data_IF_783636473674
#
_entry.id   IF_783636473674
#
_cell.length_a   1.000
_cell.length_b   1.000
_cell.length_c   1.000
_cell.angle_alpha   90.00
_cell.angle_beta   90.00
_cell.angle_gamma   90.00
#
_symmetry.space_group_name_H-M   'P 1'
#
loop_
_entity.id
_entity.type
_entity.pdbx_description
1 polymer ?
#
# COMPACT_ATOMS: atom_id res chain seq x y z
N UNK A 1 -6.97 -29.59 -23.65
CA UNK A 1 -7.06 -28.24 -22.52
C UNK A 1 -8.86 -27.88 -22.60
N UNK A 2 -9.01 -27.55 -24.07
CA UNK A 2 -10.27 -26.95 -24.83
C UNK A 2 -11.68 -27.85 -24.01
N UNK A 3 -11.75 -28.92 -24.10
CA UNK A 3 -12.34 -29.92 -23.92
C UNK A 3 -13.12 -29.71 -22.39
N UNK A 4 -11.83 -29.80 -21.24
CA UNK A 4 -11.91 -29.49 -19.90
C UNK A 4 -12.53 -28.74 -20.24
N UNK A 5 -11.99 -27.15 -19.86
CA UNK A 5 -12.67 -25.51 -20.18
C UNK A 5 -14.12 -25.88 -20.17
N UNK A 6 -14.39 -26.14 -21.93
CA UNK A 6 -15.74 -26.17 -22.32
C UNK A 6 -16.39 -27.36 -21.33
N UNK A 7 -16.29 -28.38 -20.72
CA UNK A 7 -17.39 -29.39 -19.51
C UNK A 7 -17.63 -28.46 -18.21
N UNK A 8 -16.31 -27.53 -17.98
CA UNK A 8 -16.23 -27.05 -16.84
C UNK A 8 -17.37 -25.58 -16.68
N UNK A 9 -17.64 -24.88 -18.12
CA UNK A 9 -18.64 -23.89 -18.34
C UNK A 9 -19.86 -24.13 -18.55
N UNK A 10 -20.24 -25.72 -19.44
CA UNK A 10 -21.23 -26.31 -19.02
C UNK A 10 -21.77 -27.06 -17.74
N UNK A 11 -20.66 -27.58 -16.90
CA UNK A 11 -21.36 -28.04 -15.54
C UNK A 11 -21.58 -26.59 -14.70
N UNK A 12 -20.98 -25.71 -14.92
CA UNK A 12 -21.62 -24.67 -13.66
C UNK A 12 -22.75 -23.94 -14.23
N UNK A 13 -22.93 -23.84 -16.00
CA UNK A 13 -24.02 -22.81 -16.52
C UNK A 13 -25.27 -23.82 -15.62
N UNK A 14 -25.03 -25.14 -16.08
CA UNK A 14 -26.35 -26.31 -15.57
C UNK A 14 -26.41 -25.92 -14.39
N UNK A 15 -25.54 -26.24 -13.36
CA UNK A 15 -25.44 -26.40 -11.69
C UNK A 15 -25.22 -25.18 -11.11
N UNK A 16 -26.01 -23.98 -11.68
CA UNK A 16 -25.63 -22.67 -10.94
C UNK A 16 -25.52 -22.16 -9.45
N UNK A 17 -26.51 -22.43 -8.68
CA UNK A 17 -26.59 -22.66 -7.79
C UNK A 17 -25.88 -23.45 -6.48
N UNK A 18 -25.28 -24.76 -7.21
CA UNK A 18 -23.93 -25.53 -6.59
C UNK A 18 -23.02 -24.62 -6.60
N UNK A 19 -22.63 -23.89 -8.10
CA UNK A 19 -21.30 -23.79 -8.15
C UNK A 19 -21.42 -22.37 -6.96
N UNK A 20 -22.52 -21.27 -7.04
CA UNK A 20 -22.09 -20.61 -6.78
C UNK A 20 -22.04 -21.27 -4.57
N UNK A 21 -22.60 -21.85 -4.30
CA UNK A 21 -22.15 -22.15 -2.76
C UNK A 21 -21.11 -22.64 -2.93
N UNK A 22 -20.30 -23.52 -3.45
CA UNK A 22 -19.25 -23.97 -4.27
C UNK A 22 -17.69 -22.62 -3.30
N UNK A 23 -18.59 -21.79 -4.29
CA UNK A 23 -17.44 -20.64 -4.43
C UNK A 23 -17.60 -19.57 -3.32
N UNK A 24 -18.79 -19.44 -2.83
CA UNK A 24 -18.90 -19.01 -1.17
C UNK A 24 -18.59 -19.96 -0.20
N UNK A 25 -18.27 -20.87 -0.28
CA UNK A 25 -17.87 -21.97 0.64
C UNK A 25 -15.99 -21.71 0.69
N UNK A 26 -15.80 -21.55 -0.40
CA UNK A 26 -14.29 -21.37 -0.72
C UNK A 26 -13.95 -20.32 -0.56
N UNK A 27 -14.66 -19.01 -0.18
CA UNK A 27 -14.26 -17.20 0.15
C UNK A 27 -14.29 -17.20 1.66
N UNK A 28 -15.27 -17.95 2.49
CA UNK A 28 -15.67 -18.45 3.44
C UNK A 28 -14.28 -18.72 3.84
N UNK A 29 -14.08 -19.88 3.70
CA UNK A 29 -12.80 -20.79 4.10
C UNK A 29 -11.67 -19.59 3.78
N UNK A 30 -11.54 -19.30 2.71
CA UNK A 30 -10.22 -18.45 2.47
C UNK A 30 -9.79 -16.82 3.48
N UNK A 31 -11.52 -16.40 3.91
CA UNK A 31 -11.40 -15.66 4.64
C UNK A 31 -11.41 -15.79 6.12
N UNK A 32 -11.69 -16.75 6.47
CA UNK A 32 -11.12 -17.68 8.13
C UNK A 32 -9.77 -17.91 7.91
N UNK A 33 -8.98 -18.43 7.18
CA UNK A 33 -7.76 -18.67 7.01
C UNK A 33 -6.53 -17.28 6.79
N UNK A 34 -7.21 -16.41 6.46
CA UNK A 34 -6.72 -14.94 6.58
C UNK A 34 -7.05 -14.62 7.93
N UNK A 35 -7.87 -14.63 8.26
CA UNK A 35 -8.59 -13.94 9.86
C UNK A 35 -7.86 -14.43 10.89
N UNK A 36 -7.10 -15.55 10.32
CA UNK A 36 -6.61 -16.65 11.86
C UNK A 36 -4.75 -17.10 11.54
N UNK A 37 -4.58 -16.83 10.69
CA UNK A 37 -2.72 -16.81 9.91
C UNK A 37 -2.51 -15.82 9.39
N UNK A 38 -3.06 -14.72 9.17
CA UNK A 38 -2.38 -13.47 8.82
C UNK A 38 -1.36 -12.95 9.90
N UNK A 39 -0.13 -12.56 9.39
CA UNK A 39 0.51 -11.96 10.22
C UNK A 39 0.85 -10.82 9.99
N UNK A 40 1.38 -9.64 10.47
CA UNK A 40 2.22 -8.23 10.15
C UNK A 40 2.81 -8.39 8.23
N UNK A 41 2.35 -7.34 7.42
CA UNK A 41 3.64 -7.71 6.05
C UNK A 41 4.46 -7.29 6.74
N UNK A 42 6.05 -7.51 5.70
CA UNK A 42 7.36 -7.17 6.37
C UNK A 42 7.20 -5.80 5.40
N UNK A 43 7.89 -4.41 6.11
CA UNK A 43 8.08 -3.08 5.31
C UNK A 43 9.37 -3.37 4.56
N UNK A 44 9.86 -4.49 5.13
CA UNK A 44 11.52 -4.70 4.23
C UNK A 44 11.14 -4.81 2.92
N UNK A 45 12.08 -4.02 1.72
CA UNK A 45 11.95 -4.18 0.61
C UNK A 45 13.34 -4.99 0.64
N UNK A 46 13.45 -6.39 0.58
CA UNK A 46 14.67 -7.28 0.24
C UNK A 46 14.83 -7.62 -0.85
N UNK A 47 15.59 -7.15 -1.81
CA UNK A 47 15.49 -8.18 -2.72
C UNK A 47 17.07 -9.00 -2.49
N UNK A 48 16.65 -10.51 -2.43
CA UNK A 48 17.79 -11.71 -2.63
C UNK A 48 18.84 -11.42 -3.79
N UNK A 49 20.11 -11.05 -3.19
CA UNK A 49 21.51 -11.21 -3.90
C UNK A 49 22.14 -9.85 -4.59
N UNK A 50 21.21 -9.33 -3.92
CA UNK A 50 21.89 -7.45 -4.17
C UNK A 50 22.64 -7.16 -3.11
N UNK A 51 24.14 -6.79 -3.67
CA UNK A 51 25.35 -6.69 -2.59
C UNK A 51 24.94 -5.79 -1.69
N UNK A 52 23.82 -4.84 -1.67
CA UNK A 52 23.48 -4.12 -0.57
C UNK A 52 22.83 -4.19 0.59
N UNK A 53 22.40 -5.60 -0.20
CA UNK A 53 21.37 -6.21 1.31
C UNK A 53 22.48 -6.91 1.98
N UNK A 54 23.20 -7.80 1.43
CA UNK A 54 24.77 -8.52 2.08
C UNK A 54 25.06 -7.47 3.00
N UNK A 55 25.84 -6.11 2.09
CA UNK A 55 26.07 -5.41 3.33
C UNK A 55 25.32 -5.16 4.64
N UNK A 56 24.36 -4.47 4.24
CA UNK A 56 23.35 -4.85 5.76
C UNK A 56 23.23 -5.83 6.28
N UNK A 57 23.00 -7.07 6.06
CA UNK A 57 22.97 -7.49 6.90
C UNK A 57 24.67 -8.47 7.66
N UNK A 58 26.12 -8.14 6.69
CA UNK A 58 26.81 -7.48 7.78
C UNK A 58 27.03 -6.73 8.50
N UNK A 59 26.71 -5.55 8.01
CA UNK A 59 26.82 -4.33 9.30
C UNK A 59 25.81 -4.94 10.21
N UNK A 60 24.49 -5.92 10.30
CA UNK A 60 23.77 -5.97 11.42
C UNK A 60 24.64 -7.47 12.33
N UNK A 61 25.49 -7.87 11.49
CA UNK A 61 26.14 -9.04 12.12
C UNK A 61 27.50 -8.20 12.75
N UNK A 62 28.56 -7.27 12.46
CA UNK A 62 29.19 -7.11 12.78
C UNK A 62 29.36 -5.57 14.16
N UNK A 63 28.56 -5.14 13.78
CA UNK A 63 27.75 -4.32 14.95
C UNK A 63 26.44 -4.15 15.86
N UNK A 64 26.17 -5.67 15.47
CA UNK A 64 25.27 -6.65 16.93
C UNK A 64 24.00 -5.20 17.04
N UNK A 65 23.71 -4.62 15.60
CA UNK A 65 22.42 -3.71 15.48
C UNK A 65 21.53 -4.42 15.23
N UNK A 66 20.15 -4.32 16.16
CA UNK A 66 18.68 -4.92 15.98
C UNK A 66 18.19 -4.35 14.88
N UNK A 67 17.41 -5.16 14.17
CA UNK A 67 16.38 -4.87 13.17
C UNK A 67 15.33 -3.80 13.52
N UNK A 68 15.41 -3.92 14.89
CA UNK A 68 14.37 -2.64 15.04
C UNK A 68 15.26 -0.81 15.13
N UNK A 69 16.45 -1.13 14.90
CA UNK A 69 16.93 0.23 14.25
C UNK A 69 16.75 0.45 13.26
N UNK A 70 16.82 0.10 12.71
CA UNK A 70 16.76 0.03 10.80
C UNK A 70 15.12 0.38 10.34
N UNK A 71 14.23 -0.46 11.07
CA UNK A 71 12.93 -0.46 11.04
C UNK A 71 12.23 0.56 12.21
N UNK A 72 12.70 1.04 12.87
CA UNK A 72 12.32 1.82 14.16
C UNK A 72 11.30 2.89 13.66
N UNK A 73 9.91 3.45 13.94
CA UNK A 73 9.15 4.15 13.26
C UNK A 73 9.71 5.44 13.61
N UNK A 74 10.81 5.93 13.09
CA UNK A 74 11.66 7.29 13.19
C UNK A 74 10.92 8.61 12.08
N UNK A 75 10.99 9.66 12.74
CA UNK A 75 10.72 10.36 11.88
C UNK A 75 11.35 12.40 12.17
N UNK A 76 11.61 12.91 11.42
CA UNK A 76 12.31 14.24 11.41
C UNK A 76 11.41 15.53 11.13
N UNK A 77 11.22 16.44 12.30
CA UNK A 77 10.14 17.15 11.95
C UNK A 77 11.34 18.85 11.90
N UNK A 78 11.26 19.15 11.01
CA UNK A 78 12.04 20.53 10.30
C UNK A 78 11.52 21.74 11.20
N UNK A 79 12.18 22.58 11.29
CA UNK A 79 12.06 23.98 12.17
C UNK A 79 12.38 24.95 11.69
N UNK A 80 12.05 25.96 10.81
CA UNK A 80 12.52 27.21 10.14
C UNK A 80 12.14 28.52 10.70
N UNK A 81 13.24 29.27 11.28
CA UNK A 81 13.24 30.82 11.76
C UNK A 81 12.66 31.55 10.74
N UNK A 82 11.69 32.56 11.32
CA UNK A 82 11.04 33.44 10.42
C UNK A 82 12.15 34.39 9.43
N UNK A 83 12.09 34.15 8.56
CA UNK A 83 12.62 36.06 7.45
C UNK A 83 13.31 36.60 8.35
N UNK A 84 14.45 36.88 8.66
CA UNK A 84 15.50 37.58 9.16
C UNK A 84 15.63 37.55 11.04
N UNK A 85 15.26 36.11 11.20
CA UNK A 85 15.85 35.48 12.59
C UNK A 85 16.48 34.05 12.36
N UNK A 86 16.91 33.79 13.34
CA UNK A 86 17.43 32.31 13.80
C UNK A 86 16.79 31.86 14.79
N UNK A 87 17.04 30.38 14.41
CA UNK A 87 16.30 29.35 15.79
C UNK A 87 17.05 29.99 16.99
N UNK A 88 18.43 30.28 17.28
CA UNK A 88 18.78 30.94 18.33
C UNK A 88 17.91 32.58 19.39
N UNK A 89 17.50 33.36 18.17
CA UNK A 89 16.94 34.53 18.65
C UNK A 89 16.07 33.98 19.88
N UNK A 90 15.79 34.59 21.24
CA UNK A 90 15.22 34.23 22.23
C UNK A 90 13.72 33.72 22.06
N UNK A 91 12.98 34.76 21.23
CA UNK A 91 11.16 34.49 21.15
C UNK A 91 11.26 33.59 19.96
N UNK A 92 12.04 32.92 18.85
CA UNK A 92 12.15 32.15 17.75
C UNK A 92 12.36 30.42 18.64
N UNK A 93 13.76 30.48 20.10
CA UNK A 93 13.69 29.74 20.64
C UNK A 93 12.74 29.27 21.73
N UNK A 94 11.74 29.94 22.27
CA UNK A 94 10.69 30.01 22.73
C UNK A 94 9.70 28.98 21.63
N UNK A 95 9.49 29.82 20.94
CA UNK A 95 8.37 28.73 20.13
C UNK A 95 8.70 27.51 19.59
N UNK A 96 9.98 27.35 19.44
CA UNK A 96 10.53 25.84 19.25
C UNK A 96 10.70 24.91 20.99
N UNK A 97 10.63 25.57 21.69
CA UNK A 97 10.78 24.65 23.07
C UNK A 97 9.58 24.51 23.01
N UNK A 98 8.24 25.31 22.59
CA UNK A 98 6.77 24.95 23.22
C UNK A 98 6.43 23.99 22.33
N UNK A 99 7.09 24.11 20.99
CA UNK A 99 7.06 22.86 20.10
C UNK A 99 7.37 21.41 20.54
N UNK A 100 8.40 21.48 21.09
CA UNK A 100 9.20 20.17 21.12
C UNK A 100 8.61 19.45 23.18
N UNK A 101 7.81 20.68 23.72
CA UNK A 101 7.37 20.19 24.87
C UNK A 101 5.78 19.84 24.55
N UNK A 102 5.37 20.07 23.51
CA UNK A 102 3.81 19.71 23.32
C UNK A 102 4.39 17.72 22.37
N UNK A 103 5.26 17.84 21.92
CA UNK A 103 5.89 16.59 21.45
C UNK A 103 6.12 15.41 22.61
N UNK A 104 6.58 16.19 23.55
CA UNK A 104 7.13 15.35 25.00
C UNK A 104 5.58 14.84 25.30
N UNK A 105 4.84 15.99 25.30
CA UNK A 105 3.66 15.74 26.32
C UNK A 105 2.06 15.06 25.40
N UNK A 106 2.57 14.79 23.97
CA UNK A 106 1.40 14.04 23.08
C UNK A 106 1.08 12.59 23.32
N UNK A 107 2.22 11.48 24.06
CA UNK A 107 1.93 10.38 24.96
C UNK A 107 2.18 9.47 23.22
N UNK A 108 2.79 9.55 22.26
CA UNK A 108 2.52 9.09 21.14
C UNK A 108 3.79 8.53 20.64
N UNK A 109 4.87 8.89 21.56
CA UNK A 109 6.28 9.21 20.95
C UNK A 109 6.80 8.27 22.13
N UNK A 110 8.34 7.65 21.66
CA UNK A 110 8.95 7.10 22.43
C UNK A 110 10.37 7.61 23.10
N UNK A 111 11.03 7.63 23.97
CA UNK A 111 12.34 8.44 24.22
C UNK A 111 12.40 9.85 24.23
N UNK A 112 11.11 10.68 24.75
CA UNK A 112 11.01 11.68 24.89
C UNK A 112 11.91 12.33 25.99
N UNK A 113 12.83 11.75 26.29
CA UNK A 113 13.91 12.45 26.76
C UNK A 113 14.66 12.97 26.15
N UNK A 114 14.93 12.70 24.94
CA UNK A 114 16.16 12.78 24.39
C UNK A 114 15.48 13.77 23.25
N UNK A 115 14.25 14.22 22.72
CA UNK A 115 13.52 14.90 22.38
C UNK A 115 14.04 16.96 23.15
N UNK A 116 14.97 17.28 22.45
CA UNK A 116 15.54 19.17 22.23
C UNK A 116 15.39 19.74 21.83
N UNK A 117 15.15 20.88 21.70
CA UNK A 117 15.68 21.88 20.63
C UNK A 117 17.07 21.75 20.47
N UNK A 118 16.60 21.86 18.57
CA UNK A 118 18.13 21.85 17.92
C UNK A 118 19.52 22.24 18.27
N UNK A 119 18.90 23.83 18.57
CA UNK A 119 20.12 24.34 19.19
C UNK A 119 20.90 23.85 19.98
N UNK A 120 20.08 23.45 21.10
CA UNK A 120 20.61 22.96 22.07
C UNK A 120 21.08 21.22 21.85
N UNK A 121 20.82 20.92 21.24
CA UNK A 121 21.06 18.97 20.45
C UNK A 121 22.52 19.76 20.05
N UNK A 122 22.43 20.68 18.84
CA UNK A 122 23.90 21.04 18.60
C UNK A 122 25.00 21.28 19.13
N UNK A 123 24.62 21.86 20.68
CA UNK A 123 25.89 22.69 21.74
C UNK A 123 26.36 21.29 21.95
N UNK A 124 25.30 20.12 22.41
CA UNK A 124 25.44 19.25 23.50
C UNK A 124 26.58 18.08 22.17
N UNK A 125 26.10 17.82 21.06
CA UNK A 125 27.02 17.33 20.22
C UNK A 125 28.51 18.11 19.80
N UNK A 126 28.48 19.45 20.04
CA UNK A 126 29.49 19.83 19.36
C UNK A 126 30.28 19.59 20.47
N UNK A 127 30.07 19.86 21.99
CA UNK A 127 30.94 19.40 23.30
C UNK A 127 31.17 17.85 23.55
N UNK A 128 30.55 17.37 22.66
CA UNK A 128 30.70 15.90 23.21
C UNK A 128 31.70 15.50 22.61
N UNK A 129 31.47 15.80 21.12
CA UNK A 129 32.03 15.16 20.00
C UNK A 129 33.64 16.07 20.01
N UNK A 130 33.75 17.37 20.92
CA UNK A 130 35.08 17.65 20.46
C UNK A 130 35.88 17.12 22.20
N UNK A 131 35.56 16.52 22.74
CA UNK A 131 35.89 16.05 23.91
C UNK A 131 36.75 14.83 24.31
N UNK A 132 35.61 13.89 22.90
CA UNK A 132 35.99 12.71 22.38
C UNK A 132 36.99 12.50 21.70
N UNK A 133 36.91 13.16 20.37
CA UNK A 133 37.68 13.27 19.31
C UNK A 133 39.42 14.01 20.04
N UNK A 134 39.19 15.09 20.75
CA UNK A 134 40.35 15.82 21.13
C UNK A 134 41.47 14.67 21.88
N UNK A 135 40.43 13.80 23.01
CA UNK A 135 41.16 13.00 23.26
C UNK A 135 41.79 11.80 22.65
N UNK A 136 41.28 11.64 21.40
CA UNK A 136 42.39 10.66 20.11
C UNK A 136 42.85 10.91 19.45
N UNK A 137 43.04 12.50 19.61
CA UNK A 137 44.62 13.61 18.64
C UNK A 137 44.23 13.56 17.56
N UNK A 138 42.53 13.76 17.27
CA UNK A 138 41.99 14.08 15.78
C UNK A 138 42.07 15.80 15.78
N UNK A 139 42.94 16.39 14.55
CA UNK A 139 42.50 17.33 14.57
C UNK A 139 41.31 18.56 14.14
N UNK A 140 41.56 19.47 14.82
CA UNK A 140 40.17 20.55 15.15
C UNK A 140 39.18 20.57 14.03
N UNK A 141 40.13 20.80 12.85
CA UNK A 141 39.27 21.14 11.30
C UNK A 141 38.56 19.51 10.74
N UNK A 142 39.23 18.74 11.21
CA UNK A 142 38.19 17.66 10.88
C UNK A 142 36.97 17.46 11.69
N UNK A 143 37.32 17.39 13.17
CA UNK A 143 36.34 17.40 14.14
C UNK A 143 34.64 18.55 13.51
N UNK A 144 35.46 19.43 12.98
CA UNK A 144 34.34 20.28 12.70
C UNK A 144 34.14 20.52 11.45
N UNK A 145 34.76 19.71 10.47
CA UNK A 145 34.08 19.43 9.08
C UNK A 145 32.75 18.15 9.86
N UNK A 146 33.44 17.56 10.06
CA UNK A 146 32.27 16.05 10.58
C UNK A 146 31.20 16.67 11.68
N UNK A 147 30.94 17.57 12.65
CA UNK A 147 30.15 18.10 13.44
C UNK A 147 29.27 19.07 12.52
N UNK A 148 29.45 19.60 11.23
CA UNK A 148 29.04 20.47 9.86
C UNK A 148 28.31 19.65 9.77
N UNK A 149 28.74 18.27 8.80
CA UNK A 149 27.86 17.19 8.16
C UNK A 149 26.51 16.47 8.98
N UNK A 150 26.53 16.74 10.16
CA UNK A 150 25.69 15.46 11.03
C UNK A 150 25.24 16.98 12.23
N UNK A 151 24.87 18.05 12.18
CA UNK A 151 24.69 18.66 12.81
C UNK A 151 23.28 18.78 12.63
N UNK A 152 22.08 19.03 13.91
CA UNK A 152 20.59 19.54 13.46
C UNK A 152 20.51 20.53 13.55
N UNK A 153 21.20 21.70 13.30
CA UNK A 153 21.49 22.78 12.88
C UNK A 153 22.26 23.14 11.84
N UNK A 154 21.58 23.79 10.87
CA UNK A 154 21.73 24.78 9.56
C UNK A 154 22.93 25.58 9.91
N UNK A 155 23.94 25.80 9.09
CA UNK A 155 24.85 27.06 9.18
C UNK A 155 24.35 28.16 9.29
N UNK A 156 23.41 28.60 8.33
CA UNK A 156 23.20 29.95 8.83
C UNK A 156 22.04 29.77 10.21
N UNK A 157 21.92 29.41 11.01
CA UNK A 157 21.01 28.63 12.19
C UNK A 157 19.73 28.94 12.29
N UNK A 158 19.08 29.42 10.44
CA UNK A 158 17.38 28.82 10.73
C UNK A 158 17.09 28.25 10.34
N UNK A 159 17.50 26.73 10.36
CA UNK A 159 16.40 25.78 10.07
C UNK A 159 17.11 24.61 10.85
N UNK A 160 16.35 23.84 11.86
CA UNK A 160 16.75 22.71 12.77
C UNK A 160 16.06 21.58 12.24
N UNK A 161 16.26 20.72 12.76
CA UNK A 161 15.80 19.35 12.99
C UNK A 161 15.26 18.71 14.19
N UNK A 162 14.29 18.08 14.42
CA UNK A 162 14.64 17.24 15.74
C UNK A 162 13.75 16.30 15.15
N UNK A 163 14.61 14.95 15.59
CA UNK A 163 14.32 13.42 15.21
C UNK A 163 13.20 13.37 16.63
N UNK A 164 12.21 12.52 15.94
CA UNK A 164 11.05 12.09 16.95
C UNK A 164 10.91 10.29 16.45
N UNK A 165 10.35 9.15 17.80
CA UNK A 165 10.61 8.00 17.36
C UNK A 165 8.86 8.03 17.82
N UNK A 166 8.38 6.99 17.13
CA UNK A 166 6.96 6.98 17.66
C UNK A 166 6.78 5.82 18.57
N UNK A 167 5.73 5.80 19.29
CA UNK A 167 5.06 4.25 20.26
C UNK A 167 4.85 3.56 19.89
N UNK A 168 5.67 2.42 18.61
CA UNK A 168 5.24 1.85 17.83
C UNK A 168 6.57 0.52 18.14
N UNK A 169 5.92 -0.71 17.72
CA UNK A 169 7.61 -1.35 17.42
C UNK A 169 7.76 -1.44 15.55
N UNK A 170 7.38 -1.01 15.20
CA UNK A 170 7.67 -0.77 13.15
C UNK A 170 7.04 0.48 12.60
N UNK A 171 7.16 1.20 11.69
CA UNK A 171 6.87 2.21 11.08
C UNK A 171 5.67 1.60 10.45
N UNK A 172 5.03 0.90 10.15
CA UNK A 172 3.74 0.27 9.47
C UNK A 172 2.96 0.06 10.72
N UNK A 173 3.24 0.22 12.34
CA UNK A 173 2.24 0.15 13.02
C UNK A 173 1.78 0.89 13.71
N UNK A 174 2.41 2.07 13.27
CA UNK A 174 2.15 3.47 13.23
C UNK A 174 0.70 3.90 12.76
N UNK A 175 0.07 4.16 13.70
CA UNK A 175 -1.54 4.24 13.69
C UNK A 175 -2.21 5.92 12.85
N UNK A 176 -2.60 5.71 12.03
CA UNK A 176 -3.21 7.20 11.76
C UNK A 176 -3.72 8.47 12.66
N UNK A 177 -4.32 7.83 13.55
CA UNK A 177 -4.70 8.30 15.14
C UNK A 177 -3.05 9.18 15.57
N UNK A 178 -1.86 8.34 15.33
CA UNK A 178 -0.71 8.83 16.41
C UNK A 178 -0.36 10.05 15.49
N UNK A 179 -0.39 9.12 13.82
CA UNK A 179 0.59 10.92 12.85
C UNK A 179 -0.49 11.71 12.73
N UNK A 180 -1.65 11.56 13.06
CA UNK A 180 -2.75 12.59 12.79
C UNK A 180 -2.64 13.69 14.31
N UNK A 181 -2.54 13.07 15.37
CA UNK A 181 -2.09 13.85 16.71
C UNK A 181 -0.74 14.53 16.54
N UNK A 182 0.42 14.07 15.86
CA UNK A 182 1.68 14.51 15.68
C UNK A 182 1.80 15.56 14.73
N UNK A 183 0.93 15.57 13.45
CA UNK A 183 0.95 16.74 12.46
C UNK A 183 0.34 17.39 13.03
N UNK A 184 -0.81 17.38 13.93
CA UNK A 184 -2.36 18.52 14.59
C UNK A 184 -1.34 19.44 15.12
N UNK A 185 -0.05 18.55 16.77
CA UNK A 185 0.60 19.34 17.25
C UNK A 185 1.69 20.07 16.54
N UNK A 186 2.48 19.71 15.39
CA UNK A 186 3.69 20.08 14.36
C UNK A 186 2.86 21.79 13.91
N UNK A 187 1.13 21.29 12.94
CA UNK A 187 1.13 22.59 12.62
C UNK A 187 0.18 23.88 13.32
N UNK A 188 0.00 23.24 15.14
CA UNK A 188 -0.66 24.07 16.06
C UNK A 188 0.05 24.93 16.97
N UNK A 189 0.73 24.50 17.20
CA UNK A 189 1.96 24.69 18.61
C UNK A 189 3.44 24.77 17.83
N UNK A 190 3.31 25.43 16.30
CA UNK A 190 4.69 26.23 15.95
C UNK A 190 5.11 27.26 15.91
N UNK A 191 3.92 28.17 16.69
CA UNK A 191 3.96 29.66 16.98
C UNK A 191 4.49 30.47 15.20
N UNK A 192 5.66 31.31 15.01
CA UNK A 192 5.91 31.89 13.51
C UNK A 192 6.68 30.84 13.14
N UNK A 193 7.19 29.69 13.64
CA UNK A 193 8.04 28.94 12.96
C UNK A 193 7.10 28.12 11.41
N UNK A 194 8.12 27.93 10.40
CA UNK A 194 8.11 26.72 8.98
C UNK A 194 8.23 25.84 9.63
N UNK A 195 6.66 25.15 9.47
CA UNK A 195 7.32 23.50 9.93
C UNK A 195 7.05 22.64 8.70
N UNK A 196 7.68 21.24 8.44
CA UNK A 196 7.84 20.59 7.59
C UNK A 196 8.25 19.14 8.43
N UNK A 197 7.54 18.02 8.31
CA UNK A 197 8.26 16.59 8.91
C UNK A 197 8.42 15.97 7.10
N UNK A 198 8.70 14.87 7.95
CA UNK A 198 9.84 13.24 7.22
C UNK A 198 9.88 12.21 7.80
N UNK A 199 9.79 11.17 7.19
CA UNK A 199 10.10 9.58 7.85
C UNK A 199 9.36 8.97 7.24
N UNK A 200 9.59 7.68 7.96
CA UNK A 200 9.18 6.43 7.39
C UNK A 200 7.83 6.00 8.44
N UNK A 201 7.60 6.87 9.80
CA UNK A 201 6.61 6.52 9.97
C UNK A 201 5.56 7.74 10.06
N UNK A 202 5.83 8.98 8.68
CA UNK A 202 4.40 9.29 8.15
C UNK A 202 4.12 8.83 6.87
N UNK A 203 4.89 7.68 6.43
CA UNK A 203 4.17 7.21 4.97
C UNK A 203 3.12 6.34 5.55
N UNK A 204 1.85 7.00 4.88
CA UNK A 204 0.63 6.45 4.79
C UNK A 204 0.41 5.24 3.50
N UNK A 205 0.45 3.66 4.02
CA UNK A 205 0.53 2.36 3.75
C UNK A 205 -0.40 2.20 3.44
N UNK A 206 -1.44 2.79 3.58
CA UNK A 206 -3.54 2.78 3.53
C UNK A 206 -4.09 3.81 2.46
N UNK A 207 -3.52 4.87 2.41
CA UNK A 207 -4.76 5.72 2.09
C UNK A 207 -4.46 5.57 0.38
N UNK A 208 -3.54 5.79 -0.35
CA UNK A 208 -3.26 5.69 -1.57
C UNK A 208 -3.61 4.65 -2.26
N UNK A 209 -4.01 3.66 -2.17
CA UNK A 209 -4.55 2.52 -2.65
C UNK A 209 -6.32 2.13 -2.99
N UNK A 210 -6.92 2.61 -1.53
CA UNK A 210 -7.99 2.09 -1.98
C UNK A 210 -8.47 3.52 -2.63
N UNK A 211 -8.66 4.89 -2.46
CA UNK A 211 -8.94 6.16 -3.30
C UNK A 211 -8.75 6.02 -5.44
N UNK A 212 -7.65 5.71 -5.19
CA UNK A 212 -6.89 5.12 -7.10
C UNK A 212 -8.13 4.11 -7.34
N UNK A 213 -8.03 2.87 -6.52
CA UNK A 213 -8.63 1.65 -6.73
C UNK A 213 -10.28 1.90 -6.92
N UNK A 214 -10.91 2.92 -6.10
CA UNK A 214 -12.37 3.39 -6.67
C UNK A 214 -12.58 4.27 -7.74
N UNK A 215 -11.64 5.08 -7.98
CA UNK A 215 -11.83 6.21 -9.23
C UNK A 215 -11.57 4.66 -10.38
N UNK A 216 -10.61 4.09 -10.45
CA UNK A 216 -10.25 2.91 -11.78
C UNK A 216 -11.10 2.09 -11.90
N UNK A 217 -12.10 1.60 -10.94
CA UNK A 217 -13.09 0.46 -10.92
C UNK A 217 -14.46 1.96 -11.50
N UNK A 218 -14.69 2.91 -11.03
CA UNK A 218 -15.80 3.57 -11.39
C UNK A 218 -15.38 3.97 -12.85
N UNK A 219 -14.13 4.24 -13.61
CA UNK A 219 -13.98 4.93 -14.57
C UNK A 219 -13.77 3.07 -15.50
N UNK A 220 -13.79 2.04 -15.18
CA UNK A 220 -14.23 1.08 -15.82
C UNK A 220 -15.76 0.89 -15.82
N UNK A 221 -16.35 0.76 -15.02
CA UNK A 221 -18.02 0.95 -14.68
C UNK A 221 -18.45 1.34 -16.15
N UNK A 222 -17.89 3.18 -16.15
CA UNK A 222 -18.16 3.91 -17.47
C UNK A 222 -18.12 3.45 -18.48
N UNK A 223 -17.14 3.29 -18.61
CA UNK A 223 -17.03 2.39 -20.26
C UNK A 223 -17.39 0.88 -20.21
N UNK A 224 -17.95 0.22 -19.43
CA UNK A 224 -18.71 -0.57 -20.00
C UNK A 224 -19.59 -0.51 -19.81
N UNK A 225 -20.46 0.58 -19.46
CA UNK A 225 -21.98 0.96 -19.61
C UNK A 225 -22.21 1.61 -21.07
N UNK A 226 -21.18 2.20 -21.37
CA UNK A 226 -21.45 2.63 -23.03
C UNK A 226 -21.37 1.68 -23.73
N UNK A 227 -20.17 0.71 -23.43
CA UNK A 227 -19.70 -0.59 -24.35
C UNK A 227 -21.00 -1.75 -24.49
N UNK A 228 -21.54 -1.85 -23.44
CA UNK A 228 -22.20 -2.81 -23.59
C UNK A 228 -23.74 -2.43 -23.59
N UNK A 229 -24.01 -0.50 -23.25
CA UNK A 229 -25.37 -0.60 -23.65
C UNK A 229 -26.46 -0.77 -21.98
N UNK A 230 -26.12 -1.84 -21.39
CA UNK A 230 -26.83 -2.55 -19.97
C UNK A 230 -26.06 -2.32 -19.17
N UNK A 231 -26.14 -2.05 -17.60
CA UNK A 231 -25.96 -1.77 -16.54
C UNK A 231 -25.54 -3.50 -16.04
N UNK A 232 -26.29 -4.07 -16.43
CA UNK A 232 -26.51 -5.56 -15.84
C UNK A 232 -25.15 -6.63 -16.61
N UNK A 233 -24.88 -5.91 -18.06
CA UNK A 233 -23.97 -6.66 -18.81
C UNK A 233 -22.97 -6.14 -18.53
N UNK A 234 -22.45 -4.66 -17.58
CA UNK A 234 -21.15 -4.68 -17.65
C UNK A 234 -20.75 -4.51 -16.41
N UNK A 235 -22.00 -5.04 -15.04
CA UNK A 235 -21.79 -4.88 -13.76
C UNK A 235 -21.03 -6.70 -13.52
N UNK A 236 -21.46 -7.40 -14.70
CA UNK A 236 -21.03 -9.00 -14.15
C UNK A 236 -19.42 -9.27 -14.34
N UNK A 237 -18.49 -8.61 -15.44
CA UNK A 237 -17.31 -8.66 -14.95
C UNK A 237 -16.40 -7.78 -14.16
N UNK A 238 -17.20 -7.08 -13.81
CA UNK A 238 -16.71 -5.81 -12.71
C UNK A 238 -16.88 -6.50 -11.41
N UNK A 239 -17.82 -7.32 -10.63
CA UNK A 239 -18.19 -8.04 -9.95
C UNK A 239 -17.32 -9.33 -9.63
N UNK A 240 -17.44 -9.90 -10.88
CA UNK A 240 -16.48 -11.21 -10.89
C UNK A 240 -15.07 -11.10 -11.00
N UNK A 241 -14.28 -9.52 -11.12
CA UNK A 241 -13.58 -9.59 -11.00
C UNK A 241 -12.98 -8.57 -9.61
N UNK A 242 -13.65 -8.01 -8.71
CA UNK A 242 -13.99 -7.86 -7.76
C UNK A 242 -13.94 -8.98 -6.68
N UNK A 243 -14.46 -9.67 -6.95
CA UNK A 243 -14.65 -11.17 -5.97
C UNK A 243 -13.09 -11.83 -6.26
N UNK A 244 -13.33 -11.88 -7.36
CA UNK A 244 -11.88 -12.66 -7.66
C UNK A 244 -10.26 -12.06 -6.62
N UNK A 245 -10.33 -10.55 -6.86
CA UNK A 245 -9.34 -9.71 -6.34
C UNK A 245 -9.25 -9.68 -4.67
N UNK A 246 -10.62 -9.79 -4.30
CA UNK A 246 -10.77 -10.18 -2.82
C UNK A 246 -10.62 -11.69 -2.37
N UNK A 247 -10.47 -12.64 -3.08
CA UNK A 247 -10.02 -13.99 -3.03
C UNK A 247 -8.79 -13.91 -2.92
N UNK A 248 -8.04 -13.17 -4.19
CA UNK A 248 -6.34 -13.58 -4.17
C UNK A 248 -5.87 -12.42 -3.08
N UNK A 249 -5.95 -11.25 -2.65
CA UNK A 249 -5.67 -10.47 -1.41
C UNK A 249 -5.94 -11.71 0.06
N UNK A 250 -7.06 -12.28 0.03
CA UNK A 250 -7.44 -13.16 1.64
C UNK A 250 -6.21 -13.97 1.18
N UNK A 251 -6.17 -14.50 -0.01
CA UNK A 251 -4.65 -15.31 -0.17
C UNK A 251 -3.64 -14.77 0.29
N UNK A 252 -3.16 -13.85 -0.15
CA UNK A 252 -1.91 -12.90 -0.32
C UNK A 252 -1.49 -12.86 1.50
N UNK A 253 -2.91 -12.56 1.90
CA UNK A 253 -2.83 -12.46 3.67
C UNK A 253 -2.89 -13.75 4.82
N UNK A 254 -2.97 -14.67 4.39
CA UNK A 254 -3.09 -15.85 4.89
C UNK A 254 -2.04 -16.71 4.38
N UNK A 255 -1.11 -16.21 3.27
CA UNK A 255 -0.24 -16.84 3.02
C UNK A 255 1.15 -16.08 3.88
N UNK A 256 0.90 -14.61 4.57
CA UNK A 256 1.74 -14.21 5.62
C UNK A 256 2.22 -15.00 6.82
N UNK A 257 1.31 -15.81 7.26
CA UNK A 257 1.53 -16.78 8.49
C UNK A 257 2.65 -18.00 8.07
N UNK A 258 3.08 -17.84 6.97
CA UNK A 258 3.52 -19.02 6.28
C UNK A 258 5.05 -18.57 6.16
N UNK A 259 5.02 -17.35 5.69
CA UNK A 259 6.39 -16.67 5.29
C UNK A 259 6.03 -14.76 5.51
N UNK A 260 7.56 -14.52 6.44
CA UNK A 260 8.03 -12.99 6.90
C UNK A 260 8.17 -12.16 5.40
N UNK A 261 8.53 -12.94 3.81
CA UNK A 261 8.86 -12.46 2.66
C UNK A 261 7.86 -11.38 2.01
N UNK A 262 6.70 -11.64 2.94
CA UNK A 262 5.54 -10.84 1.36
C UNK A 262 5.84 -9.44 2.21
N UNK A 263 5.49 -8.48 1.15
CA UNK A 263 5.89 -7.04 1.46
C UNK A 263 4.78 -6.18 1.65
N UNK A 264 4.67 -5.06 2.04
CA UNK A 264 3.09 -4.54 2.05
C UNK A 264 2.97 -3.75 1.17
N UNK A 265 3.70 -3.66 0.16
CA UNK A 265 3.54 -3.75 -1.46
C UNK A 265 2.65 -4.63 -2.25
N UNK A 266 2.75 -5.87 -1.41
CA UNK A 266 2.55 -6.99 -2.70
C UNK A 266 0.88 -7.55 -2.42
N UNK A 267 0.25 -6.72 -1.48
CA UNK A 267 -1.35 -6.31 -1.30
C UNK A 267 -1.90 -5.42 -2.84
N UNK A 268 -1.32 -4.46 -2.99
CA UNK A 268 -1.50 -2.95 -3.74
C UNK A 268 -0.98 -3.76 -5.31
N UNK A 269 -0.21 -4.42 -5.88
CA UNK A 269 0.11 -5.08 -6.91
C UNK A 269 -0.63 -6.28 -7.19
N UNK A 270 -0.79 -6.97 -6.13
CA UNK A 270 -1.92 -7.91 -6.69
C UNK A 270 -3.31 -7.53 -6.98
N UNK A 271 -3.43 -6.53 -6.33
CA UNK A 271 -5.18 -6.09 -6.30
C UNK A 271 -5.11 -4.99 -7.64
N UNK A 272 -3.96 -3.88 -8.19
CA UNK A 272 -4.22 -3.25 -9.43
C UNK A 272 -4.14 -4.59 -10.47
N UNK A 273 -3.27 -5.79 -10.83
CA UNK A 273 -2.69 -6.69 -11.52
C UNK A 273 -4.32 -7.60 -11.33
N UNK A 274 -4.83 -7.96 -10.33
CA UNK A 274 -5.81 -8.79 -10.81
C UNK A 274 -7.16 -8.09 -10.82
N UNK A 275 -7.35 -6.82 -10.93
CA UNK A 275 -8.51 -6.01 -11.42
C UNK A 275 -8.49 -5.80 -12.81
N UNK A 276 -7.33 -5.10 -13.44
CA UNK A 276 -6.92 -4.91 -14.41
C UNK A 276 -7.32 -6.80 -15.42
N UNK A 277 -6.78 -7.75 -14.92
CA UNK A 277 -6.89 -9.02 -15.83
C UNK A 277 -8.24 -9.50 -15.00
N UNK A 278 -8.74 -9.35 -14.24
CA UNK A 278 -9.89 -9.91 -13.65
C UNK A 278 -11.45 -9.62 -14.45
N UNK A 279 -11.37 -8.08 -14.79
CA UNK A 279 -12.15 -7.61 -15.50
C UNK A 279 -11.89 -7.91 -17.58
N UNK A 280 -10.79 -7.75 -17.86
CA UNK A 280 -10.22 -7.93 -18.88
C UNK A 280 -10.71 -9.55 -19.59
N UNK A 281 -10.49 -10.84 -18.76
CA UNK A 281 -10.51 -11.75 -18.85
C UNK A 281 -12.19 -12.33 -18.73
N UNK A 282 -12.87 -11.70 -17.98
CA UNK A 282 -14.61 -11.86 -17.83
C UNK A 282 -15.37 -10.98 -18.44
N UNK A 283 -14.48 -9.62 -19.76
CA UNK A 283 -14.89 -9.19 -20.14
C UNK A 283 -14.91 -10.31 -21.76
N UNK A 284 -13.70 -10.81 -21.97
CA UNK A 284 -12.96 -11.55 -22.97
C UNK A 284 -14.55 -12.70 -23.18
N UNK A 285 -14.74 -13.79 -21.85
CA UNK A 285 -15.61 -14.63 -21.99
C UNK A 285 -16.90 -14.45 -22.52
N UNK A 286 -17.26 -13.19 -21.92
CA UNK A 286 -18.70 -12.43 -21.72
C UNK A 286 -19.33 -12.37 -23.61
N UNK A 287 -18.08 -11.29 -23.55
CA UNK A 287 -18.27 -11.21 -25.74
C UNK A 287 -17.93 -12.42 -26.19
N UNK A 288 -17.43 -13.65 -25.80
CA UNK A 288 -17.71 -14.72 -26.58
C UNK A 288 -18.26 -15.23 -26.85
N UNK A 289 -19.43 -15.54 -25.41
CA UNK A 289 -20.62 -15.79 -25.13
C UNK A 289 -21.36 -15.52 -25.78
N UNK A 290 -21.60 -13.69 -25.34
CA UNK A 290 -22.55 -13.31 -26.59
C UNK A 290 -22.90 -13.65 -27.86
N UNK A 291 -21.44 -13.43 -28.57
CA UNK A 291 -20.93 -14.14 -30.43
C UNK A 291 -21.87 -15.42 -30.40
N UNK A 292 -21.43 -16.53 -29.42
CA UNK A 292 -22.03 -18.00 -29.39
C UNK A 292 -23.34 -17.94 -29.64
N UNK A 293 -24.18 -16.92 -28.96
CA UNK A 293 -25.17 -17.11 -28.47
C UNK A 293 -26.38 -16.67 -29.97
N UNK A 294 -25.15 -14.76 -30.24
CA UNK A 294 -25.99 -14.20 -31.89
C UNK A 294 -25.77 -15.26 -33.12
N UNK A 295 -24.65 -16.27 -32.92
CA UNK A 295 -24.70 -17.07 -34.19
C UNK A 295 -25.70 -18.16 -34.26
N UNK A 296 -25.62 -19.11 -32.70
CA UNK A 296 -26.59 -19.78 -32.37
C UNK A 296 -27.98 -19.84 -33.28
N UNK A 297 -28.15 -18.62 -33.73
CA UNK A 297 -29.32 -17.78 -33.84
C UNK A 297 -30.18 -17.01 -35.22
N UNK A 298 -28.26 -16.93 -36.09
CA UNK A 298 -28.52 -16.27 -36.97
C UNK A 298 -28.80 -15.00 -36.87
N UNK A 299 -28.71 -14.39 -35.44
CA UNK A 299 -29.16 -12.92 -35.26
C UNK A 299 -28.17 -11.78 -35.39
N UNK A 300 -27.50 -11.89 -37.04
CA UNK A 300 -26.76 -10.43 -37.11
C UNK A 300 -27.34 -9.54 -38.21
N UNK A 301 -28.57 -9.97 -38.86
CA UNK A 301 -29.70 -9.33 -39.10
C UNK A 301 -30.76 -8.71 -38.00
N UNK A 302 -31.05 -9.27 -37.15
CA UNK A 302 -31.96 -8.86 -36.53
C UNK A 302 -32.12 -7.77 -35.81
N UNK A 303 -33.56 -7.08 -35.92
CA UNK A 303 -33.40 -5.93 -34.95
C UNK A 303 -33.67 -5.64 -33.29
N UNK A 304 -33.03 -5.00 -32.46
CA UNK A 304 -32.74 -5.78 -31.23
C UNK A 304 -34.01 -5.85 -30.28
N UNK A 305 -35.14 -5.74 -30.55
CA UNK A 305 -36.23 -6.12 -30.45
C UNK A 305 -36.75 -7.97 -30.94
N UNK A 306 -36.38 -8.02 -32.03
CA UNK A 306 -36.45 -9.35 -32.79
C UNK A 306 -35.14 -10.21 -31.76
N UNK A 307 -33.78 -9.87 -31.55
CA UNK A 307 -33.02 -10.97 -30.98
C UNK A 307 -33.54 -10.63 -29.78
N UNK A 308 -33.72 -9.94 -28.95
CA UNK A 308 -34.36 -10.36 -27.43
C UNK A 308 -35.16 -11.13 -27.35
N UNK A 309 -36.23 -11.86 -28.49
CA UNK A 309 -37.06 -12.60 -28.61
C UNK A 309 -36.50 -13.88 -29.04
N UNK A 310 -35.86 -14.25 -29.58
CA UNK A 310 -35.42 -15.49 -29.72
C UNK A 310 -34.39 -16.01 -29.32
N UNK A 311 -33.32 -14.63 -28.41
CA UNK A 311 -32.56 -14.83 -26.91
C UNK A 311 -33.24 -15.71 -26.38
N UNK A 312 -34.74 -15.20 -26.02
CA UNK A 312 -35.01 -15.71 -24.81
C UNK A 312 -35.51 -17.39 -24.95
N UNK A 313 -35.97 -17.39 -26.50
CA UNK A 313 -36.45 -19.25 -26.80
C UNK A 313 -35.28 -20.32 -26.94
N UNK A 314 -34.08 -19.99 -26.91
CA UNK A 314 -33.07 -20.40 -26.46
C UNK A 314 -33.38 -21.45 -24.99
N UNK A 315 -33.12 -22.90 -25.50
CA UNK A 315 -33.21 -23.59 -24.31
C UNK A 315 -31.95 -23.52 -23.15
N UNK A 316 -32.84 -24.15 -22.18
CA UNK A 316 -31.59 -23.87 -20.96
C UNK A 316 -29.85 -25.01 -21.42
N UNK A 317 -30.17 -26.15 -22.33
CA UNK A 317 -29.57 -27.19 -22.93
C UNK A 317 -28.57 -26.07 -23.04
N UNK A 318 -28.87 -25.51 -24.49
CA UNK A 318 -28.18 -25.26 -25.94
C UNK A 318 -27.25 -23.76 -25.39
N UNK A 319 -27.76 -23.25 -24.06
CA UNK A 319 -27.30 -21.93 -23.69
C UNK A 319 -25.94 -22.34 -22.68
N UNK A 320 -26.26 -23.62 -22.08
CA UNK A 320 -25.21 -24.47 -21.03
C UNK A 320 -24.15 -25.16 -22.31
N UNK A 321 -24.63 -25.36 -23.28
CA UNK A 321 -23.69 -25.50 -24.49
C UNK A 321 -22.61 -24.58 -25.74
N UNK A 322 -23.96 -23.85 -25.14
CA UNK A 322 -22.77 -22.17 -25.76
C UNK A 322 -22.11 -21.51 -24.47
N UNK A 323 -22.49 -21.28 -23.39
CA UNK A 323 -21.41 -21.29 -22.50
C UNK A 323 -20.42 -22.16 -21.93
N UNK A 324 -20.61 -23.58 -23.03
CA UNK A 324 -19.29 -24.11 -22.48
C UNK A 324 -18.59 -23.90 -23.81
N UNK A 325 -18.85 -23.68 -25.07
CA UNK A 325 -18.04 -23.52 -26.19
C UNK A 325 -17.20 -22.22 -25.75
N UNK A 326 -17.78 -20.93 -25.55
CA UNK A 326 -17.46 -19.75 -25.14
C UNK A 326 -16.39 -20.06 -23.90
N UNK A 327 -16.59 -20.37 -22.88
CA UNK A 327 -15.21 -20.85 -22.01
C UNK A 327 -13.87 -21.40 -22.43
N UNK A 328 -14.24 -23.09 -23.42
CA UNK A 328 -13.50 -23.50 -24.14
C UNK A 328 -12.50 -22.64 -24.85
N UNK A 329 -13.20 -21.89 -25.89
CA UNK A 329 -12.56 -21.11 -27.14
C UNK A 329 -11.79 -19.88 -26.23
N UNK A 330 -12.55 -19.12 -25.67
CA UNK A 330 -11.72 -18.11 -24.67
C UNK A 330 -10.43 -18.65 -23.62
N UNK A 331 -11.06 -19.46 -22.71
CA UNK A 331 -9.87 -19.84 -21.56
C UNK A 331 -8.65 -20.54 -22.28
N UNK A 332 -8.99 -21.36 -23.42
CA UNK A 332 -7.75 -21.89 -24.12
C UNK A 332 -6.94 -20.63 -24.58
N UNK A 333 -7.38 -19.77 -24.97
CA UNK A 333 -6.54 -17.86 -24.89
C UNK A 333 -5.59 -17.52 -23.86
N UNK A 334 -6.38 -17.82 -22.48
CA UNK A 334 -6.28 -17.36 -21.40
C UNK A 334 -5.05 -18.16 -20.45
N UNK A 335 -5.02 -19.26 -20.78
CA UNK A 335 -4.57 -20.91 -20.12
C UNK A 335 -2.61 -21.17 -21.51
N UNK A 336 -2.66 -20.48 -22.03
CA UNK A 336 -1.82 -20.52 -23.22
C UNK A 336 -1.33 -19.25 -23.80
#
# INVERSE_FOLDING_TARGET
MAQLLYRLGRLTYLNRWKTLVVWLLLIAGMAAAAANLSQPLSNNFTIPGLESIEAQDEIKERFNTSDDALTAPTAKVIVQAPEGKTLEDSDVSADVDKLVTSLKDSGKLKDTDELVNPVMAAMGMKQQRTEQKAAQGIPQEQIDADLKAISPLSEDKRTGTIDITFDAEKAADVTSEQRNAITTIISNDSGNLTTAYSGNAFQDSESLGMQSELIGITVAAVVLIITFGSLVAAGLPLLTAVVGVAFGLMGVTAATGFTDSINSMTPTLASMIGLAVGIDYALFILSRFRSELIDHINGHDLTPKQLSTRLREISREDRAHLAGLAVGKAGSAVVF
#
